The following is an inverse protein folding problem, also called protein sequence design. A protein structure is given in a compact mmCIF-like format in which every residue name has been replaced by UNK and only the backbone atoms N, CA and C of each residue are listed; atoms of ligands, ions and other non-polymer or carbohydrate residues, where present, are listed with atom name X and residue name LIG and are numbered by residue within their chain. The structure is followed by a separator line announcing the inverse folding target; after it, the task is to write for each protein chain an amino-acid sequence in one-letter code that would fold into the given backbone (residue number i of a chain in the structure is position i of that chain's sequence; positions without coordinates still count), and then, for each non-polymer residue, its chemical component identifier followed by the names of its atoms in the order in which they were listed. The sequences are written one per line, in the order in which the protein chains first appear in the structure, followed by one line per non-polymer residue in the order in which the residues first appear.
data_IF_629694954010
#
_entry.id   IF_629694954010
#
_cell.length_a   1.000
_cell.length_b   1.000
_cell.length_c   1.000
_cell.angle_alpha   90.00
_cell.angle_beta   90.00
_cell.angle_gamma   90.00
#
_symmetry.space_group_name_H-M   'P 1'
#
loop_
_entity.id
_entity.type
_entity.pdbx_description
1 polymer ?
#
# COMPACT_ATOMS: atom_id res chain seq x y z
N UNK A 1 -9.39 7.60 -10.06
CA UNK A 1 -8.50 6.87 -8.44
C UNK A 1 -7.72 6.36 -9.37
N UNK A 2 -6.59 6.48 -8.67
CA UNK A 2 -5.34 6.11 -8.80
C UNK A 2 -5.59 4.56 -7.92
N UNK A 3 -5.45 3.34 -8.36
CA UNK A 3 -4.86 2.24 -7.32
C UNK A 3 -3.94 1.77 -7.61
N UNK A 4 -3.18 0.92 -6.71
CA UNK A 4 -1.74 0.13 -6.84
C UNK A 4 -2.21 -1.04 -6.52
N UNK A 5 -1.64 -2.26 -7.26
CA UNK A 5 -1.87 -3.32 -6.66
C UNK A 5 -0.25 -3.96 -6.18
N UNK A 6 -0.83 -4.75 -4.68
CA UNK A 6 0.38 -5.55 -3.89
C UNK A 6 -0.01 -7.14 -4.37
N UNK A 7 1.24 -7.50 -4.61
CA UNK A 7 1.27 -9.06 -4.71
C UNK A 7 2.07 -9.65 -3.67
N UNK A 8 1.84 -10.90 -3.62
CA UNK A 8 2.47 -11.74 -2.76
C UNK A 8 2.43 -11.06 -1.14
N UNK A 9 1.59 -10.20 -0.07
CA UNK A 9 1.44 -10.28 0.76
C UNK A 9 0.85 -11.53 1.48
N UNK A 10 1.06 -11.63 2.78
CA UNK A 10 0.14 -12.85 3.46
C UNK A 10 -1.53 -12.70 3.14
N UNK A 11 -2.00 -13.97 2.79
CA UNK A 11 -3.42 -13.86 2.87
C UNK A 11 -4.11 -13.24 4.48
N UNK A 12 -5.09 -12.45 4.13
CA UNK A 12 -5.55 -11.43 5.20
C UNK A 12 -4.74 -11.14 5.57
N UNK A 13 -3.14 -10.27 5.68
CA UNK A 13 -2.45 -9.58 5.88
C UNK A 13 -3.01 -8.15 5.99
N UNK A 14 -2.65 -7.32 6.86
CA UNK A 14 -3.12 -5.97 7.20
C UNK A 14 -2.00 -5.35 6.48
N UNK A 15 -1.75 -4.73 5.50
CA UNK A 15 -0.90 -4.00 3.93
C UNK A 15 -1.34 -2.57 4.78
N UNK A 16 -0.37 -1.73 4.70
CA UNK A 16 -0.32 -0.14 5.35
C UNK A 16 0.06 0.52 4.58
N UNK A 17 -0.48 1.53 3.43
CA UNK A 17 0.04 2.57 2.67
C UNK A 17 0.79 4.13 3.71
N UNK A 18 2.05 4.03 3.91
CA UNK A 18 2.81 4.63 4.64
C UNK A 18 3.60 6.05 3.82
N UNK A 19 3.38 7.19 4.32
CA UNK A 19 4.46 8.37 3.59
C UNK A 19 6.14 8.01 3.69
N UNK A 20 6.73 9.12 3.11
CA UNK A 20 8.02 9.35 3.44
C UNK A 20 8.64 9.59 4.80
N UNK A 21 7.63 10.17 5.47
CA UNK A 21 7.95 10.39 7.01
C UNK A 21 6.97 8.85 8.39
N UNK A 22 6.76 8.22 7.00
CA UNK A 22 6.27 6.54 7.99
C UNK A 22 5.01 7.29 8.45
N UNK A 23 4.03 8.08 8.16
CA UNK A 23 2.88 8.03 8.88
C UNK A 23 2.28 7.72 7.53
N UNK A 24 1.12 7.00 8.23
CA UNK A 24 -0.09 5.77 7.87
C UNK A 24 -1.29 6.88 6.67
N UNK A 25 -1.34 6.30 6.06
CA UNK A 25 -1.97 7.19 4.97
C UNK A 25 -3.19 6.56 4.06
N UNK A 26 -3.42 5.36 4.38
CA UNK A 26 -4.26 4.40 4.21
C UNK A 26 -3.68 2.81 4.68
N UNK A 27 -4.74 1.94 4.89
CA UNK A 27 -5.18 0.71 5.30
C UNK A 27 -6.10 -0.46 4.31
N UNK A 28 -5.34 -1.41 4.21
CA UNK A 28 -6.01 -2.38 3.33
C UNK A 28 -5.70 -3.44 3.79
N UNK A 29 -6.60 -4.31 3.55
CA UNK A 29 -6.46 -5.99 4.12
C UNK A 29 -5.95 -6.88 2.84
N UNK A 30 -5.08 -7.60 2.45
CA UNK A 30 -4.63 -8.76 1.52
C UNK A 30 -5.65 -9.32 1.44
N UNK A 31 -6.17 -10.18 0.10
CA UNK A 31 -7.20 -11.42 -0.34
C UNK A 31 -6.68 -12.77 0.70
N UNK A 32 -7.46 -13.27 -0.25
CA UNK A 32 -6.90 -14.69 -0.08
C UNK A 32 -5.79 -15.50 -0.73
N UNK A 33 -5.71 -14.63 -1.72
CA UNK A 33 -4.44 -14.95 -2.80
C UNK A 33 -3.18 -14.09 -2.19
N UNK A 34 -3.48 -13.54 -1.79
CA UNK A 34 -2.29 -12.55 -0.55
C UNK A 34 -2.31 -11.24 -1.45
N UNK A 35 -3.65 -10.47 -2.51
CA UNK A 35 -3.33 -9.43 -3.26
C UNK A 35 -3.89 -8.83 -2.60
N UNK A 36 -3.62 -7.31 -2.41
CA UNK A 36 -4.18 -6.18 -2.02
C UNK A 36 -4.35 -4.78 -3.18
N UNK A 37 -5.60 -4.21 -2.88
CA UNK A 37 -5.75 -3.12 -4.03
C UNK A 37 -5.47 -2.22 -3.30
N UNK A 38 -4.74 -1.48 -3.03
CA UNK A 38 -4.52 -0.42 -2.41
C UNK A 38 -5.20 1.18 -3.43
N UNK A 39 -6.27 1.92 -2.81
CA UNK A 39 -7.02 2.59 -3.27
C UNK A 39 -6.24 4.24 -2.82
N UNK A 40 -5.36 5.00 -3.58
CA UNK A 40 -4.83 5.93 -3.22
C UNK A 40 -5.57 6.74 -3.56
N UNK A 41 -5.84 7.75 -2.67
CA UNK A 41 -6.41 8.97 -2.43
C UNK A 41 -6.47 9.99 -3.29
N UNK A 42 -7.52 10.55 -4.05
CA UNK A 42 -7.68 11.40 -4.82
C UNK A 42 -7.39 13.06 -4.38
N UNK A 43 -5.90 13.41 -5.02
CA UNK A 43 -4.41 14.51 -4.18
C UNK A 43 -3.58 14.05 -3.55
N UNK A 44 -3.42 12.71 -3.38
CA UNK A 44 -2.39 12.10 -2.56
C UNK A 44 -0.87 13.05 -4.42
N UNK A 45 0.05 13.67 -3.22
CA UNK A 45 1.23 13.96 -3.90
C UNK A 45 1.92 12.96 -4.19
N UNK A 46 2.74 13.39 -5.50
CA UNK A 46 3.57 12.56 -6.15
C UNK A 46 4.81 12.66 -5.26
N UNK A 47 5.50 11.58 -5.03
CA UNK A 47 6.31 11.09 -4.45
C UNK A 47 6.18 9.56 -4.50
N UNK A 48 7.10 9.18 -3.42
CA UNK A 48 7.81 7.99 -2.54
C UNK A 48 6.76 7.51 -1.74
N UNK A 49 5.93 6.48 -1.95
CA UNK A 49 5.85 6.10 -0.52
C UNK A 49 6.07 4.65 -0.34
N UNK A 50 5.62 4.16 1.16
CA UNK A 50 6.07 2.61 1.49
C UNK A 50 4.79 2.21 1.51
N UNK A 51 5.07 1.09 0.98
CA UNK A 51 3.47 -0.06 1.44
C UNK A 51 4.15 -1.16 2.06
N UNK A 52 3.71 -1.11 3.04
CA UNK A 52 3.85 -2.16 4.34
C UNK A 52 3.21 -3.47 4.45
N UNK A 53 3.18 -4.67 4.33
CA UNK A 53 2.75 -5.87 4.49
C UNK A 53 3.58 -6.51 5.55
N UNK A 54 3.14 -6.76 6.71
CA UNK A 54 3.70 -7.26 7.59
C UNK A 54 5.01 -7.00 8.20
N UNK A 55 5.89 -8.21 7.67
CA UNK A 55 6.98 -7.66 7.71
C UNK A 55 7.74 -7.21 6.47
N UNK A 56 7.06 -7.41 5.41
CA UNK A 56 8.03 -6.75 4.15
C UNK A 56 6.95 -5.22 3.59
N UNK A 57 8.21 -4.14 2.79
CA UNK A 57 8.25 -3.25 2.68
C UNK A 57 8.83 -3.21 1.41
N UNK A 58 7.45 -2.13 0.99
CA UNK A 58 7.36 -1.61 -0.96
C UNK A 58 7.30 -0.71 -1.05
N UNK A 59 8.33 0.57 -1.92
CA UNK A 59 8.15 1.20 -2.30
C UNK A 59 7.50 1.85 -3.75
N UNK A 60 6.08 2.56 -3.26
CA UNK A 60 5.18 2.82 -4.24
C UNK A 60 5.79 4.22 -4.86
N UNK A 61 5.82 4.41 -5.87
CA UNK A 61 6.29 5.62 -6.36
C UNK A 61 4.62 6.37 -7.26
N UNK A 62 4.18 7.32 -6.68
CA UNK A 62 3.18 8.17 -7.20
C UNK A 62 3.70 9.15 -8.28
N UNK A 63 2.66 9.46 -9.19
CA UNK A 63 3.25 10.35 -10.42
C UNK A 63 2.14 10.99 -10.63
#
# INVERSE_FOLDING_TARGET
HTAATLTGAASGGAVQLLDALGRTVATTTADATGTATLALPAGLPSGVYIVRAGTHALRLLVR
#
